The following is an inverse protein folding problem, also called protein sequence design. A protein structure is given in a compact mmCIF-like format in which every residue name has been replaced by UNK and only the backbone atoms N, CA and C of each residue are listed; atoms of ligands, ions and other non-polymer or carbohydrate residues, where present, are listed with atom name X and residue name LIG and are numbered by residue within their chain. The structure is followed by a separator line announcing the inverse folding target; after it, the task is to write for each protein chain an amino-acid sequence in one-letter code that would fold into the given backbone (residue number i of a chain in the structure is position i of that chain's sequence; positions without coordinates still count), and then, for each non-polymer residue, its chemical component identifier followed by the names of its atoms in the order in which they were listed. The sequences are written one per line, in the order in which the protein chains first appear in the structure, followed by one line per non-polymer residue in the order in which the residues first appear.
data_IF_807561674673
#
_entry.id   IF_807561674673
#
_cell.length_a   1.000
_cell.length_b   1.000
_cell.length_c   1.000
_cell.angle_alpha   90.00
_cell.angle_beta   90.00
_cell.angle_gamma   90.00
#
_symmetry.space_group_name_H-M   'P 1'
#
loop_
_entity.id
_entity.type
_entity.pdbx_description
1 polymer ?
#
# COMPACT_ATOMS: atom_id res chain seq x y z
N UNK A 1 11.77 9.18 -2.34
CA UNK A 1 10.49 9.04 -2.38
C UNK A 1 10.19 9.52 -1.10
N UNK A 2 8.60 10.00 -0.93
CA UNK A 2 8.43 10.28 0.41
C UNK A 2 7.48 9.64 0.75
N UNK A 3 7.70 7.92 1.03
CA UNK A 3 6.91 7.07 1.23
C UNK A 3 5.46 6.84 2.29
N UNK A 4 5.83 8.47 2.80
CA UNK A 4 4.76 8.56 3.55
C UNK A 4 3.75 9.22 2.90
N UNK A 5 2.09 9.91 3.53
CA UNK A 5 1.01 10.30 3.54
C UNK A 5 1.59 12.22 3.46
N UNK A 6 0.53 12.64 2.96
CA UNK A 6 0.87 14.27 2.99
C UNK A 6 0.61 14.76 5.01
N UNK A 7 0.11 14.02 5.43
CA UNK A 7 0.28 14.28 6.98
C UNK A 7 1.84 13.69 8.27
N UNK A 8 2.59 13.17 6.56
CA UNK A 8 3.47 12.82 7.41
C UNK A 8 3.32 11.07 7.97
N UNK A 9 2.19 10.28 7.69
CA UNK A 9 1.60 8.92 8.26
C UNK A 9 2.54 8.23 7.35
N UNK A 10 3.29 7.03 8.06
CA UNK A 10 3.92 5.71 7.10
C UNK A 10 3.01 4.40 7.63
N UNK A 11 3.16 3.44 7.26
CA UNK A 11 2.69 1.91 7.13
C UNK A 11 2.95 2.02 8.90
N UNK A 12 4.33 2.16 9.64
CA UNK A 12 4.49 2.00 11.31
C UNK A 12 3.52 2.83 11.76
N UNK A 13 2.41 4.00 11.20
CA UNK A 13 1.77 4.59 11.61
C UNK A 13 0.45 4.15 12.21
N UNK A 14 -0.06 4.00 10.95
CA UNK A 14 -0.94 2.96 10.70
C UNK A 14 -1.23 1.57 11.38
N UNK A 15 -0.35 0.91 11.18
CA UNK A 15 0.24 -0.03 12.09
C UNK A 15 -0.57 -0.06 13.60
N UNK A 16 0.21 0.94 13.64
CA UNK A 16 0.48 1.07 15.70
C UNK A 16 -1.62 1.73 16.06
N UNK A 17 -2.29 2.85 14.88
CA UNK A 17 -3.21 3.33 15.09
C UNK A 17 -4.67 2.44 15.71
N UNK A 18 -4.54 1.55 14.76
CA UNK A 18 -5.27 0.41 14.27
C UNK A 18 -5.07 -0.71 15.31
N UNK A 19 -4.19 -0.84 16.16
CA UNK A 19 -3.41 -1.76 16.92
C UNK A 19 -3.57 -3.29 15.85
N UNK A 20 -2.84 -3.16 14.89
CA UNK A 20 -3.10 -4.17 13.44
C UNK A 20 -1.27 -4.93 13.83
N UNK A 21 -1.53 -6.05 15.07
CA UNK A 21 -0.47 -6.66 15.53
C UNK A 21 0.25 -7.62 14.63
N UNK A 22 -0.63 -8.31 13.24
CA UNK A 22 0.14 -8.85 12.38
C UNK A 22 0.53 -7.48 11.30
N UNK A 23 0.18 -6.50 11.19
CA UNK A 23 0.96 -5.39 10.54
C UNK A 23 2.72 -5.27 10.97
N UNK A 24 2.40 -4.84 12.34
CA UNK A 24 3.70 -4.77 13.17
C UNK A 24 4.55 -6.24 13.35
N UNK A 25 4.20 -6.78 13.44
CA UNK A 25 5.02 -8.48 12.95
C UNK A 25 5.45 -8.26 11.59
N UNK A 26 4.65 -8.09 10.98
CA UNK A 26 5.27 -7.84 8.98
C UNK A 26 6.17 -7.44 9.40
N UNK A 27 5.91 -5.77 10.22
CA UNK A 27 7.48 -4.42 9.25
C UNK A 27 8.23 -4.76 10.66
N UNK A 28 8.46 -5.70 11.60
CA UNK A 28 9.67 -6.31 12.85
C UNK A 28 10.07 -7.34 11.76
N UNK A 29 9.41 -7.98 11.08
CA UNK A 29 10.33 -9.17 10.35
C UNK A 29 10.78 -8.79 9.23
N UNK A 30 10.59 -7.89 8.87
CA UNK A 30 11.55 -7.10 7.88
C UNK A 30 12.69 -5.94 8.43
N UNK A 31 12.83 -6.12 9.72
CA UNK A 31 13.61 -5.83 10.20
C UNK A 31 13.86 -4.21 10.41
N UNK A 32 12.52 -3.95 10.70
CA UNK A 32 12.32 -2.60 11.11
C UNK A 32 12.06 -2.32 11.97
N UNK A 33 12.56 -1.01 12.97
CA UNK A 33 12.22 -0.82 14.33
C UNK A 33 10.50 0.15 14.62
N UNK A 34 9.73 -1.25 14.86
CA UNK A 34 8.31 -0.86 15.18
C UNK A 34 8.00 -0.04 16.71
N UNK A 35 8.92 0.17 17.50
CA UNK A 35 8.78 1.16 18.85
C UNK A 35 9.54 2.25 18.53
N UNK A 36 10.30 2.52 16.82
CA UNK A 36 10.64 3.88 16.87
C UNK A 36 9.85 5.23 17.50
N UNK A 37 10.26 5.84 18.66
CA UNK A 37 9.87 7.22 18.45
C UNK A 37 10.59 8.42 18.09
N UNK A 38 11.59 7.91 16.96
CA UNK A 38 12.04 9.15 16.34
C UNK A 38 11.26 9.59 15.69
N UNK A 39 10.63 8.67 14.49
CA UNK A 39 9.70 9.16 13.95
C UNK A 39 8.19 9.89 14.40
N UNK A 40 8.17 11.53 13.98
CA UNK A 40 6.74 12.30 14.07
C UNK A 40 5.81 12.47 12.96
N UNK A 41 5.36 12.04 12.99
CA UNK A 41 3.66 13.14 11.54
C UNK A 41 3.94 14.51 12.18
N UNK A 42 3.35 15.05 11.19
CA UNK A 42 3.15 16.44 10.97
C UNK A 42 2.42 17.28 12.32
N UNK A 43 1.81 16.29 13.06
CA UNK A 43 1.35 17.01 14.39
C UNK A 43 1.70 16.80 15.48
N UNK A 44 3.80 15.90 15.55
CA UNK A 44 4.10 15.64 16.72
C UNK A 44 3.80 14.29 17.39
N UNK A 45 3.38 13.36 16.80
CA UNK A 45 2.34 12.27 17.26
C UNK A 45 3.84 11.46 16.80
N UNK A 46 4.04 10.60 17.91
CA UNK A 46 4.87 9.01 17.16
C UNK A 46 3.77 7.59 17.20
N UNK A 47 3.96 6.50 16.17
CA UNK A 47 3.62 6.09 15.89
C UNK A 47 3.09 5.09 17.33
N UNK A 48 3.81 5.15 18.26
CA UNK A 48 3.37 4.23 19.75
C UNK A 48 2.65 5.34 20.55
N UNK A 49 2.26 6.58 20.57
CA UNK A 49 1.45 7.29 20.82
C UNK A 49 0.16 7.10 20.57
N UNK A 50 -0.13 6.77 19.34
CA UNK A 50 -1.42 6.86 18.28
C UNK A 50 -2.08 5.89 19.38
N UNK A 51 -1.96 5.16 19.49
CA UNK A 51 -2.06 3.25 19.79
C UNK A 51 -2.18 3.66 21.67
N UNK A 52 -1.70 4.30 22.12
CA UNK A 52 -1.47 4.80 23.58
C UNK A 52 -2.53 5.98 24.02
N UNK A 53 -3.00 6.96 22.79
CA UNK A 53 -4.35 7.61 22.95
C UNK A 53 -5.44 7.34 22.88
N UNK A 54 -5.39 6.32 22.02
CA UNK A 54 -6.72 5.41 21.87
C UNK A 54 -7.36 4.89 22.34
N UNK A 55 -8.68 4.69 22.64
CA UNK A 55 -9.22 3.40 23.49
C UNK A 55 -9.38 2.75 23.07
N UNK A 56 -9.43 2.17 21.42
CA UNK A 56 -9.69 0.70 21.02
C UNK A 56 -8.77 0.00 20.68
N UNK A 57 -7.36 0.32 21.10
CA UNK A 57 -5.97 -0.24 20.89
C UNK A 57 -5.50 -0.61 22.41
N UNK A 58 -5.67 -2.04 22.85
CA UNK A 58 -4.88 -2.19 23.84
C UNK A 58 -2.79 -2.40 23.40
N UNK A 59 -2.60 -1.44 23.70
CA UNK A 59 -0.89 -1.15 23.64
C UNK A 59 -0.05 -2.27 24.38
N UNK A 60 -0.64 -2.72 25.62
CA UNK A 60 0.30 -3.56 26.15
C UNK A 60 -0.15 -4.89 26.08
N UNK A 61 -1.27 -4.94 25.18
CA UNK A 61 -1.53 -6.80 24.56
C UNK A 61 -1.01 -6.43 23.00
N UNK A 62 -0.54 -5.71 22.42
CA UNK A 62 -0.18 -5.45 21.20
C UNK A 62 1.49 -5.31 21.12
N UNK A 63 1.77 -4.67 21.84
CA UNK A 63 3.16 -4.65 22.51
C UNK A 63 3.87 -6.14 22.94
N UNK A 64 3.27 -6.84 23.75
CA UNK A 64 3.63 -8.42 24.12
C UNK A 64 3.82 -9.33 22.97
N UNK A 65 2.59 -9.17 21.86
CA UNK A 65 2.85 -10.08 21.05
C UNK A 65 4.03 -9.78 20.20
N UNK A 66 4.45 -8.23 19.88
CA UNK A 66 5.46 -8.07 18.66
C UNK A 66 7.27 -7.82 19.32
N UNK A 67 6.77 -8.10 20.78
CA UNK A 67 8.21 -8.20 21.46
C UNK A 67 8.41 -9.48 21.55
N UNK A 68 7.67 -10.40 21.35
CA UNK A 68 7.88 -11.92 21.27
C UNK A 68 8.75 -12.35 19.94
N UNK A 69 9.93 -12.42 20.33
CA UNK A 69 10.72 -13.16 19.20
C UNK A 69 10.60 -14.50 18.03
N UNK A 70 9.58 -15.36 19.26
CA UNK A 70 8.74 -16.37 18.25
C UNK A 70 8.36 -16.32 17.06
N UNK A 71 7.41 -14.99 17.64
CA UNK A 71 6.56 -14.17 17.01
C UNK A 71 7.08 -13.77 15.63
N UNK A 72 8.13 -13.24 15.72
CA UNK A 72 8.58 -12.17 14.46
C UNK A 72 9.16 -13.14 14.09
N UNK A 73 10.05 -14.14 14.19
CA UNK A 73 10.60 -15.40 13.48
C UNK A 73 9.47 -16.43 12.91
N UNK A 74 8.39 -16.37 13.13
CA UNK A 74 6.98 -17.32 12.41
C UNK A 74 7.05 -16.66 11.65
N UNK A 75 6.82 -15.22 11.32
CA UNK A 75 6.56 -13.77 10.41
C UNK A 75 7.05 -14.31 9.45
N UNK A 76 8.95 -13.90 9.50
CA UNK A 76 10.09 -13.78 8.76
C UNK A 76 9.91 -15.29 8.12
N UNK A 77 9.74 -16.66 8.41
CA UNK A 77 9.52 -17.34 8.14
C UNK A 77 8.48 -18.09 6.91
N UNK A 78 7.06 -17.36 7.40
CA UNK A 78 6.14 -16.79 6.73
C UNK A 78 6.05 -15.62 4.91
N UNK A 79 6.77 -14.68 5.31
CA UNK A 79 7.31 -14.24 4.34
C UNK A 79 8.22 -14.65 3.70
N UNK A 80 9.46 -15.41 3.72
CA UNK A 80 10.53 -16.23 2.77
C UNK A 80 9.41 -17.39 2.18
N UNK A 81 8.53 -17.90 2.70
CA UNK A 81 7.85 -18.87 2.29
C UNK A 81 6.71 -18.12 0.58
N UNK A 82 5.99 -16.81 0.79
CA UNK A 82 5.67 -16.40 0.02
C UNK A 82 6.33 -16.01 -0.87
N UNK A 83 7.87 -15.56 -0.64
CA UNK A 83 8.75 -14.31 -1.46
C UNK A 83 9.04 -15.67 -2.34
N UNK A 84 9.55 -17.37 -1.98
CA UNK A 84 9.73 -17.99 -2.96
C UNK A 84 8.68 -18.60 -3.66
N UNK A 85 7.28 -18.69 -3.11
CA UNK A 85 6.50 -19.35 -4.24
C UNK A 85 6.05 -18.05 -5.27
N UNK A 86 6.32 -16.94 -4.61
CA UNK A 86 6.21 -15.64 -5.91
C UNK A 86 7.27 -15.62 -7.02
N UNK A 87 8.25 -16.22 -6.83
CA UNK A 87 9.86 -16.52 -7.46
C UNK A 87 9.07 -17.74 -8.36
N UNK A 88 9.50 -18.79 -7.55
CA UNK A 88 8.28 -19.84 -8.65
C UNK A 88 7.82 -19.58 -9.73
N UNK A 89 6.76 -18.82 -9.07
CA UNK A 89 5.57 -18.61 -10.42
C UNK A 89 6.13 -17.49 -11.42
N UNK A 90 6.93 -16.73 -10.93
CA UNK A 90 7.41 -15.70 -11.94
C UNK A 90 8.43 -16.38 -13.15
N UNK A 91 8.81 -17.24 -12.57
CA UNK A 91 9.85 -18.27 -13.70
C UNK A 91 8.26 -19.11 -14.39
N UNK A 92 7.98 -19.62 -13.73
CA UNK A 92 7.18 -20.55 -15.11
C UNK A 92 6.16 -19.30 -16.01
N UNK A 93 6.28 -18.28 -15.90
CA UNK A 93 5.20 -17.54 -17.12
C UNK A 93 6.11 -17.09 -18.07
N UNK A 94 7.26 -17.25 -18.01
CA UNK A 94 8.72 -16.90 -18.58
C UNK A 94 8.24 -18.52 -19.45
N UNK A 95 8.76 -19.67 -19.09
CA UNK A 95 8.73 -20.94 -20.11
C UNK A 95 7.54 -21.58 -20.85
N UNK A 96 6.58 -20.89 -20.50
CA UNK A 96 5.28 -20.97 -21.32
C UNK A 96 5.19 -20.06 -22.76
N UNK A 97 5.95 -18.99 -23.06
CA UNK A 97 6.19 -17.84 -23.93
C UNK A 97 6.99 -18.19 -25.09
N UNK A 98 7.75 -19.12 -24.88
CA UNK A 98 9.38 -19.62 -25.90
C UNK A 98 8.94 -20.72 -26.84
N UNK A 99 7.21 -21.18 -27.05
CA UNK A 99 6.95 -22.49 -27.98
C UNK A 99 6.16 -22.03 -29.47
N UNK A 100 5.87 -20.35 -29.81
CA UNK A 100 5.13 -19.83 -31.19
C UNK A 100 5.71 -18.67 -31.35
N UNK A 101 6.86 -19.04 -32.04
CA UNK A 101 7.11 -18.10 -33.40
C UNK A 101 7.74 -18.73 -34.09
N UNK A 102 7.69 -19.47 -35.14
CA UNK A 102 8.07 -19.57 -36.92
C UNK A 102 6.61 -19.65 -37.78
N UNK A 103 5.87 -18.13 -37.78
CA UNK A 103 5.13 -18.05 -39.46
C UNK A 103 5.36 -16.86 -39.84
N UNK A 104 6.42 -16.96 -40.91
CA UNK A 104 6.73 -15.59 -41.56
C UNK A 104 5.58 -15.65 -42.80
N UNK A 105 4.71 -14.56 -41.99
CA UNK A 105 3.95 -14.24 -43.11
C UNK A 105 3.58 -12.66 -43.34
N UNK A 106 4.60 -11.85 -44.10
CA UNK A 106 4.23 -10.34 -44.89
C UNK A 106 2.80 -10.88 -45.42
N UNK A 107 2.15 -9.39 -44.83
CA UNK A 107 1.58 -8.78 -46.12
C UNK A 107 0.78 -7.68 -45.76
N UNK A 108 1.54 -6.43 -46.01
CA UNK A 108 1.41 -5.09 -46.47
C UNK A 108 -0.20 -4.79 -46.75
N UNK A 109 -0.91 -3.82 -45.73
CA UNK A 109 -1.60 -3.22 -46.50
C UNK A 109 -2.29 -1.96 -45.44
N UNK A 110 -2.29 -0.33 -45.67
CA UNK A 110 -3.18 0.41 -46.02
C UNK A 110 -3.80 1.29 -44.89
N UNK A 111 -3.97 2.93 -44.94
CA UNK A 111 -4.36 3.47 -43.81
C UNK A 111 -5.67 3.39 -43.96
N UNK A 112 -6.13 4.21 -42.84
CA UNK A 112 -7.47 4.68 -43.00
C UNK A 112 -7.76 5.83 -41.56
N UNK A 113 -7.51 6.77 -42.19
CA UNK A 113 -8.26 8.38 -41.34
C UNK A 113 -9.71 8.33 -40.75
N UNK A 114 -9.81 8.40 -39.56
CA UNK A 114 -10.93 8.24 -39.43
C UNK A 114 -11.89 9.49 -38.92
N UNK A 115 -11.95 10.86 -39.04
CA UNK A 115 -12.00 12.19 -38.48
C UNK A 115 -13.77 12.49 -37.59
N UNK A 116 -13.68 13.34 -36.68
CA UNK A 116 -15.16 13.78 -35.83
C UNK A 116 -15.74 12.90 -35.08
N UNK A 117 -16.06 13.00 -33.41
CA UNK A 117 -17.29 13.72 -33.51
C UNK A 117 -17.69 14.52 -31.74
N UNK A 118 -18.06 15.46 -32.02
CA UNK A 118 -17.63 15.95 -30.36
C UNK A 118 -18.83 15.34 -29.77
N UNK A 119 -19.02 15.25 -28.33
CA UNK A 119 -19.70 15.31 -27.57
C UNK A 119 -20.83 16.16 -26.91
N UNK A 120 -21.53 17.24 -27.18
CA UNK A 120 -22.08 18.20 -26.56
C UNK A 120 -22.46 17.91 -25.42
N UNK A 121 -22.73 19.00 -24.61
CA UNK A 121 -24.12 19.08 -23.59
C UNK A 121 -24.37 18.37 -22.22
N UNK A 122 -24.11 19.31 -20.87
CA UNK A 122 -25.12 18.95 -19.82
C UNK A 122 -24.21 20.01 -19.09
N UNK A 123 -24.50 20.95 -18.87
CA UNK A 123 -25.64 21.82 -18.76
C UNK A 123 -26.71 21.51 -16.79
N UNK A 124 -26.43 22.32 -16.28
CA UNK A 124 -26.96 22.47 -14.77
C UNK A 124 -26.21 21.74 -13.91
N UNK A 125 -25.68 22.97 -13.06
CA UNK A 125 -26.22 23.01 -11.73
C UNK A 125 -25.87 24.65 -11.01
N UNK A 126 -26.77 25.42 -10.95
CA UNK A 126 -26.82 26.51 -10.07
C UNK A 126 -26.71 26.69 -9.07
N UNK A 127 -25.32 27.34 -7.90
CA UNK A 127 -25.79 28.19 -6.60
C UNK A 127 -24.77 29.53 -6.31
N UNK A 128 -25.85 30.30 -6.14
CA UNK A 128 -25.25 31.36 -5.34
C UNK A 128 -26.10 31.27 -4.07
N UNK A 129 -25.71 31.01 -2.71
CA UNK A 129 -25.97 31.00 -1.46
C UNK A 129 -25.16 31.83 -0.70
N UNK A 130 -25.68 33.21 -0.58
CA UNK A 130 -25.22 34.02 0.78
C UNK A 130 -24.05 33.91 1.46
N UNK A 131 -23.32 34.73 1.45
CA UNK A 131 -22.41 36.17 2.15
C UNK A 131 -23.53 36.88 3.15
N UNK A 132 -22.86 37.11 4.57
CA UNK A 132 -23.91 37.61 4.91
C UNK A 132 -24.25 37.57 6.08
N UNK A 133 -24.41 37.47 7.22
CA UNK A 133 -24.45 37.62 8.40
C UNK A 133 -23.48 38.06 9.53
N UNK A 134 -23.84 39.30 9.65
CA UNK A 134 -23.12 40.09 10.99
C UNK A 134 -24.04 40.05 12.10
#
# INVERSE_FOLDING_TARGET
MEERSSDGRGALFWAWEFGNTRALLTIAALDNDVFDDKERDAQGSSPTSLCKEDADCDYDAVADVVNDPARVEEEKDLIAEVRSKLEEAADKDLDEMDEEEEDDGEEDDEEEEGDSRATNSDVDDILPDDADEL
#
